data_IF_700478942618
#
_entry.id   IF_700478942618
#
_cell.length_a   1.000
_cell.length_b   1.000
_cell.length_c   1.000
_cell.angle_alpha   90.00
_cell.angle_beta   90.00
_cell.angle_gamma   90.00
#
_symmetry.space_group_name_H-M   'P 1'
#
loop_
_entity.id
_entity.type
_entity.pdbx_description
1 polymer ?
#
# COMPACT_ATOMS: atom_id res chain seq x y z
N UNK A 1 16.05 13.09 -5.23
CA UNK A 1 16.39 12.75 -3.59
C UNK A 1 14.35 12.47 -3.67
N UNK A 2 14.16 11.52 -3.07
CA UNK A 2 12.28 11.44 -3.01
C UNK A 2 12.37 11.51 -1.49
N UNK A 3 11.76 12.09 -1.30
CA UNK A 3 11.18 12.16 0.17
C UNK A 3 9.80 11.47 0.55
N UNK A 4 9.83 10.35 0.97
CA UNK A 4 8.64 9.34 1.52
C UNK A 4 7.88 10.17 2.38
N UNK A 5 6.77 11.20 1.98
CA UNK A 5 5.93 11.83 2.75
C UNK A 5 4.80 10.48 3.98
N UNK A 6 5.39 9.96 4.67
CA UNK A 6 4.93 9.10 5.46
C UNK A 6 3.42 10.43 6.51
N UNK A 7 2.26 10.26 6.11
CA UNK A 7 1.36 10.60 6.67
C UNK A 7 0.79 10.10 8.23
N UNK A 8 0.67 10.78 9.10
CA UNK A 8 0.71 10.48 10.73
C UNK A 8 -0.86 11.21 11.15
N UNK A 9 -1.52 10.08 11.19
CA UNK A 9 -3.30 10.83 11.58
C UNK A 9 -3.19 10.16 13.08
N UNK A 10 -3.55 11.08 13.54
CA UNK A 10 -3.55 10.99 15.08
C UNK A 10 -4.73 10.13 15.18
N UNK A 11 -4.97 9.74 16.43
CA UNK A 11 -5.88 8.45 16.94
C UNK A 11 -6.72 9.43 17.25
N UNK A 12 -6.34 10.81 17.76
CA UNK A 12 -7.90 11.95 18.61
C UNK A 12 -8.66 11.92 17.04
N UNK A 13 -8.33 12.02 15.99
CA UNK A 13 -8.88 12.17 14.81
C UNK A 13 -9.77 11.31 14.49
N UNK A 14 -9.26 10.14 14.43
CA UNK A 14 -10.07 8.88 14.31
C UNK A 14 -11.37 8.87 15.26
N UNK A 15 -10.85 8.89 16.51
CA UNK A 15 -11.96 8.66 17.55
C UNK A 15 -13.33 10.25 17.00
N UNK A 16 -12.86 11.61 17.39
CA UNK A 16 -13.51 12.26 16.37
C UNK A 16 -14.81 12.07 15.54
N UNK A 17 -14.39 11.52 14.48
CA UNK A 17 -15.14 10.78 13.46
C UNK A 17 -16.31 9.70 13.47
N UNK A 18 -15.87 9.20 14.41
CA UNK A 18 -16.14 7.91 14.83
C UNK A 18 -17.55 8.21 16.01
N UNK A 19 -17.61 9.05 16.39
CA UNK A 19 -18.83 9.87 17.18
C UNK A 19 -19.73 10.73 16.49
N UNK A 20 -19.23 11.44 15.32
CA UNK A 20 -20.11 12.59 14.71
C UNK A 20 -21.43 12.13 14.06
N UNK A 21 -20.69 10.79 13.30
CA UNK A 21 -22.38 9.99 12.78
C UNK A 21 -23.77 9.84 13.99
N UNK A 22 -23.54 10.19 14.98
CA UNK A 22 -24.43 9.69 15.81
C UNK A 22 -25.27 10.97 15.90
N UNK A 23 -25.53 12.03 15.86
CA UNK A 23 -26.06 13.43 15.66
C UNK A 23 -26.74 14.78 14.91
N UNK A 24 -26.53 14.40 13.82
CA UNK A 24 -26.80 15.24 13.08
C UNK A 24 -28.63 15.34 13.12
N UNK A 25 -28.72 16.20 13.89
CA UNK A 25 -30.34 17.37 13.96
C UNK A 25 -30.37 18.59 15.10
N UNK A 26 -31.00 19.46 14.25
CA UNK A 26 -31.39 20.63 14.80
C UNK A 26 -30.77 21.50 16.00
N UNK A 27 -31.68 22.99 15.27
CA UNK A 27 -30.65 24.39 14.88
C UNK A 27 -31.72 25.51 16.42
N UNK A 28 -30.35 26.18 16.80
CA UNK A 28 -30.84 27.68 17.25
C UNK A 28 -30.73 27.52 18.70
N UNK A 29 -30.21 28.83 19.35
CA UNK A 29 -29.97 30.06 19.93
C UNK A 29 -29.63 30.20 21.36
N UNK A 30 -28.85 30.51 21.76
CA UNK A 30 -27.92 30.96 23.52
C UNK A 30 -29.66 31.47 24.85
N UNK A 31 -29.12 31.05 25.74
CA UNK A 31 -29.35 31.80 27.01
C UNK A 31 -28.97 30.71 27.96
N UNK A 32 -28.49 31.65 29.19
CA UNK A 32 -27.98 31.20 30.26
C UNK A 32 -28.24 31.13 31.70
N UNK A 33 -27.79 30.02 32.41
CA UNK A 33 -27.55 30.08 34.26
C UNK A 33 -28.47 29.85 35.08
N UNK A 34 -27.75 28.75 35.96
CA UNK A 34 -28.22 28.49 37.35
C UNK A 34 -29.12 27.34 37.99
N UNK A 35 -28.38 26.15 38.29
CA UNK A 35 -28.45 25.20 39.79
C UNK A 35 -29.70 25.44 40.85
N UNK A 36 -30.58 24.43 41.24
CA UNK A 36 -29.45 23.03 41.61
C UNK A 36 -30.28 22.37 41.92
N UNK A 37 -30.30 20.79 41.89
CA UNK A 37 -30.95 19.61 42.63
C UNK A 37 -30.37 18.40 42.83
N UNK A 38 -29.76 17.69 43.54
CA UNK A 38 -29.55 15.91 43.83
C UNK A 38 -30.97 16.23 44.95
N UNK A 39 -31.27 15.31 45.24
CA UNK A 39 -30.64 13.36 45.52
C UNK A 39 -31.80 12.43 45.00
N UNK A 40 -31.04 11.58 45.10
CA UNK A 40 -31.65 9.94 45.45
C UNK A 40 -31.48 9.03 44.22
N UNK A 41 -30.55 7.78 44.31
CA UNK A 41 -30.61 6.53 44.12
C UNK A 41 -31.93 5.82 44.62
N UNK A 42 -32.59 4.99 44.24
CA UNK A 42 -33.00 3.75 44.87
C UNK A 42 -33.18 3.11 43.85
N UNK A 43 -32.82 1.74 44.42
CA UNK A 43 -32.76 0.27 43.43
C UNK A 43 -34.37 -0.21 43.17
N UNK A 44 -34.63 -1.20 41.93
CA UNK A 44 -35.77 -2.64 42.09
C UNK A 44 -34.95 -3.80 41.44
N UNK A 45 -34.86 -4.37 41.88
CA UNK A 45 -35.07 -5.98 41.52
C UNK A 45 -36.06 -6.56 40.52
N UNK A 46 -36.06 -7.37 39.75
CA UNK A 46 -36.51 -8.15 39.36
C UNK A 46 -37.69 -8.30 38.31
N UNK A 47 -37.40 -8.65 37.43
CA UNK A 47 -38.24 -10.65 36.77
C UNK A 47 -37.57 -10.89 35.64
N UNK A 48 -36.45 -11.74 35.52
CA UNK A 48 -36.75 -12.73 34.34
C UNK A 48 -37.25 -14.19 34.28
N UNK A 49 -37.97 -14.81 34.47
CA UNK A 49 -38.15 -16.13 34.38
C UNK A 49 -36.72 -17.15 34.11
N UNK A 50 -36.78 -18.14 35.15
CA UNK A 50 -36.55 -19.48 35.01
C UNK A 50 -36.98 -20.24 33.82
N UNK A 51 -36.87 -20.43 32.52
CA UNK A 51 -36.87 -21.77 31.77
C UNK A 51 -36.59 -22.89 32.46
N UNK A 52 -36.55 -23.83 32.94
CA UNK A 52 -35.94 -25.02 33.20
C UNK A 52 -36.89 -25.57 31.77
N UNK A 53 -35.78 -26.39 30.83
CA UNK A 53 -35.80 -27.00 30.11
C UNK A 53 -35.13 -28.03 29.48
N UNK A 54 -35.30 -29.45 30.49
CA UNK A 54 -34.89 -30.29 30.34
C UNK A 54 -34.94 -31.15 28.90
N UNK A 55 -34.38 -30.71 27.66
CA UNK A 55 -34.32 -31.47 26.79
C UNK A 55 -33.50 -31.79 26.10
N UNK A 56 -32.79 -33.19 26.08
CA UNK A 56 -31.52 -33.60 25.06
C UNK A 56 -31.69 -33.03 23.69
N UNK A 57 -30.85 -32.20 23.17
CA UNK A 57 -31.31 -31.42 22.03
C UNK A 57 -30.85 -32.71 21.47
N UNK A 58 -31.19 -33.45 20.36
CA UNK A 58 -30.43 -34.50 19.67
C UNK A 58 -29.18 -34.14 19.14
N UNK A 59 -28.13 -34.94 19.73
CA UNK A 59 -26.82 -34.75 19.26
C UNK A 59 -26.23 -34.25 17.72
N UNK A 60 -27.63 -34.61 16.58
CA UNK A 60 -27.51 -34.19 15.24
C UNK A 60 -27.79 -33.11 15.29
N UNK A 61 -28.28 -32.05 16.02
CA UNK A 61 -28.89 -30.68 15.60
C UNK A 61 -27.51 -29.69 15.87
N UNK A 62 -26.38 -29.94 16.77
CA UNK A 62 -25.51 -29.80 16.73
C UNK A 62 -24.57 -30.06 15.91
N UNK A 63 -24.34 -30.90 15.80
CA UNK A 63 -23.38 -31.46 14.77
C UNK A 63 -23.83 -30.57 13.08
N UNK A 64 -25.19 -30.81 12.80
CA UNK A 64 -25.49 -30.00 11.41
C UNK A 64 -25.52 -28.53 11.54
N UNK A 65 -25.51 -27.94 12.81
CA UNK A 65 -24.80 -26.78 12.56
C UNK A 65 -23.41 -26.47 12.58
N UNK A 66 -22.68 -27.21 13.01
CA UNK A 66 -21.34 -27.08 12.86
C UNK A 66 -20.98 -27.58 11.76
N UNK A 67 -21.87 -28.46 10.89
CA UNK A 67 -21.08 -29.09 9.57
C UNK A 67 -21.55 -27.61 8.17
N UNK A 68 -22.81 -26.76 8.45
CA UNK A 68 -23.15 -25.81 8.00
C UNK A 68 -22.07 -24.82 8.39
N UNK A 69 -21.88 -24.19 9.54
CA UNK A 69 -20.57 -23.54 9.73
C UNK A 69 -19.39 -23.60 8.76
N UNK A 70 -18.92 -24.77 8.62
CA UNK A 70 -17.68 -25.80 8.26
C UNK A 70 -18.02 -25.19 6.95
N UNK A 71 -18.86 -25.67 6.43
CA UNK A 71 -19.28 -25.51 4.50
C UNK A 71 -19.10 -23.61 4.37
N UNK A 72 -19.64 -23.00 4.89
CA UNK A 72 -19.79 -21.57 5.38
C UNK A 72 -18.14 -20.73 5.22
N UNK A 73 -17.37 -21.43 6.06
CA UNK A 73 -15.89 -21.18 5.87
C UNK A 73 -14.97 -21.55 4.91
N UNK A 74 -15.27 -23.18 3.86
CA UNK A 74 -14.74 -23.60 2.56
C UNK A 74 -15.40 -22.40 1.72
N UNK A 75 -16.84 -22.08 1.71
CA UNK A 75 -16.63 -20.85 0.62
C UNK A 75 -16.32 -19.70 0.43
N UNK A 76 -16.45 -19.74 1.99
CA UNK A 76 -15.44 -17.91 2.36
C UNK A 76 -14.04 -17.79 1.56
N UNK A 77 -13.47 -19.07 1.95
CA UNK A 77 -11.73 -19.26 1.73
C UNK A 77 -11.81 -19.52 -0.23
N UNK A 78 -12.87 -19.89 -0.55
CA UNK A 78 -13.19 -20.22 -2.28
C UNK A 78 -13.39 -18.91 -2.82
N UNK A 79 -13.63 -17.92 -1.75
CA UNK A 79 -14.03 -16.83 -2.51
C UNK A 79 -12.91 -15.63 -2.46
N UNK A 80 -12.35 -15.83 -1.22
CA UNK A 80 -11.60 -14.88 -1.36
C UNK A 80 -9.99 -15.48 -1.72
N UNK A 81 -9.96 -16.41 -2.30
CA UNK A 81 -8.92 -17.21 -3.34
C UNK A 81 -9.27 -16.95 -4.51
N UNK A 82 -10.14 -16.59 -5.36
CA UNK A 82 -10.36 -15.89 -6.11
C UNK A 82 -10.27 -14.19 -6.40
N UNK A 83 -10.72 -13.22 -5.17
CA UNK A 83 -10.28 -12.14 -4.68
C UNK A 83 -8.71 -12.07 -4.78
N UNK A 84 -8.42 -12.82 -4.19
CA UNK A 84 -6.32 -12.48 -4.46
C UNK A 84 -6.22 -12.46 -5.80
N UNK A 85 -6.68 -13.69 -6.55
CA UNK A 85 -6.17 -13.24 -7.77
C UNK A 85 -6.68 -12.15 -8.48
N UNK A 86 -7.75 -12.24 -8.25
CA UNK A 86 -7.78 -10.77 -9.04
C UNK A 86 -7.45 -9.70 -8.40
N UNK A 87 -7.12 -9.46 -7.75
CA UNK A 87 -6.38 -8.03 -7.29
C UNK A 87 -4.82 -8.16 -7.39
N UNK A 88 -4.37 -9.70 -7.72
CA UNK A 88 -3.28 -9.59 -7.77
C UNK A 88 -2.90 -9.21 -10.02
N UNK A 89 -3.56 -10.06 -10.07
CA UNK A 89 -3.92 -9.43 -11.96
C UNK A 89 -4.12 -7.85 -11.80
N UNK A 90 -5.40 -7.35 -10.87
CA UNK A 90 -5.42 -5.65 -11.12
C UNK A 90 -4.18 -4.93 -11.12
N UNK A 91 -3.23 -5.29 -9.88
CA UNK A 91 -1.76 -4.47 -9.24
C UNK A 91 -1.06 -4.93 -10.27
N UNK A 92 -1.24 -5.97 -11.78
CA UNK A 92 -0.03 -6.25 -12.36
C UNK A 92 -0.12 -5.22 -13.08
N UNK A 93 -1.83 -5.31 -13.95
CA UNK A 93 -2.16 -4.96 -14.98
C UNK A 93 -2.23 -2.96 -14.59
N UNK A 94 -2.58 -2.32 -13.09
CA UNK A 94 -2.36 -0.91 -12.77
C UNK A 94 -0.83 -0.72 -12.99
N UNK A 95 0.17 -1.40 -12.41
CA UNK A 95 1.92 -1.44 -12.28
C UNK A 95 2.19 -1.44 -13.68
N UNK A 96 2.20 -2.39 -14.81
CA UNK A 96 2.26 -2.46 -16.26
C UNK A 96 1.80 -0.85 -16.96
N UNK A 97 0.76 -0.28 -16.52
CA UNK A 97 0.01 0.31 -17.28
C UNK A 97 0.89 2.30 -16.73
N UNK A 98 1.31 2.24 -15.17
CA UNK A 98 1.85 3.30 -15.05
C UNK A 98 3.44 3.51 -15.53
N UNK A 99 4.16 1.95 -15.49
CA UNK A 99 5.37 1.67 -16.30
C UNK A 99 5.49 2.23 -17.97
N UNK A 100 4.36 2.08 -18.47
CA UNK A 100 4.06 2.36 -19.92
C UNK A 100 3.71 3.96 -19.94
N UNK A 101 2.90 4.40 -19.13
CA UNK A 101 2.75 6.13 -19.08
C UNK A 101 3.93 6.74 -18.29
N UNK A 102 4.66 6.26 -17.77
CA UNK A 102 5.89 6.67 -17.48
C UNK A 102 6.88 6.47 -18.57
N UNK A 103 6.90 5.42 -19.66
CA UNK A 103 7.60 5.73 -20.36
C UNK A 103 7.77 6.33 -21.62
N UNK A 104 6.35 6.69 -21.94
CA UNK A 104 5.66 7.21 -22.92
C UNK A 104 5.92 9.20 -22.50
N UNK A 105 5.64 9.21 -21.15
CA UNK A 105 5.71 10.67 -20.93
C UNK A 105 7.19 11.43 -20.67
N UNK A 106 7.06 10.08 -19.88
CA UNK A 106 8.88 10.47 -19.02
C UNK A 106 10.64 10.40 -19.60
N UNK A 107 10.23 9.48 -20.82
CA UNK A 107 11.43 9.14 -21.10
C UNK A 107 12.18 9.97 -21.94
N UNK A 108 13.24 10.63 -21.06
CA UNK A 108 14.12 11.13 -22.37
C UNK A 108 14.11 10.64 -23.70
N UNK A 109 14.63 11.32 -24.63
CA UNK A 109 14.47 10.88 -25.76
C UNK A 109 15.89 10.28 -25.92
N UNK A 110 15.86 8.91 -26.11
CA UNK A 110 17.07 8.11 -26.20
C UNK A 110 18.34 8.55 -26.40
N UNK A 111 18.88 8.99 -25.95
CA UNK A 111 19.99 9.84 -25.77
C UNK A 111 21.31 9.14 -26.98
N UNK A 112 21.30 9.33 -28.25
CA UNK A 112 21.97 9.34 -29.24
C UNK A 112 23.21 8.54 -28.61
N UNK A 113 23.35 7.02 -29.18
CA UNK A 113 24.69 6.26 -28.89
C UNK A 113 25.54 6.85 -28.43
N UNK A 114 26.29 6.62 -27.27
CA UNK A 114 27.82 7.86 -27.31
C UNK A 114 28.77 7.29 -28.34
N UNK A 115 28.67 8.41 -29.34
CA UNK A 115 29.26 7.85 -30.11
C UNK A 115 30.84 8.24 -30.39
N UNK A 116 31.41 7.13 -30.98
CA UNK A 116 32.91 6.62 -30.20
C UNK A 116 32.81 5.88 -29.03
N UNK A 117 31.87 5.28 -28.63
CA UNK A 117 31.73 4.40 -27.23
C UNK A 117 32.96 3.40 -27.62
N UNK A 118 33.32 2.87 -28.27
CA UNK A 118 34.13 1.77 -28.84
C UNK A 118 35.63 2.45 -28.58
N UNK A 119 36.08 3.39 -28.91
CA UNK A 119 37.21 3.42 -29.11
C UNK A 119 37.40 4.31 -27.53
N UNK A 120 36.34 4.94 -26.95
CA UNK A 120 36.49 5.62 -25.83
C UNK A 120 37.18 4.15 -24.45
N UNK A 121 36.33 3.49 -24.59
CA UNK A 121 36.12 2.38 -24.13
C UNK A 121 37.73 0.91 -24.48
N UNK A 122 38.11 1.52 -25.29
CA UNK A 122 39.34 0.43 -25.61
C UNK A 122 40.71 1.40 -25.43
N UNK A 123 40.38 2.69 -25.08
CA UNK A 123 41.18 3.89 -24.46
C UNK A 123 41.35 3.30 -22.68
N UNK A 124 39.94 3.04 -22.37
CA UNK A 124 40.06 3.39 -21.04
C UNK A 124 40.38 1.78 -20.23
N UNK A 125 40.62 0.85 -21.10
CA UNK A 125 40.66 -0.73 -20.99
C UNK A 125 42.43 -0.68 -20.85
N UNK A 126 42.47 -0.21 -22.39
CA UNK A 126 44.67 0.37 -22.49
C UNK A 126 44.87 0.80 -21.23
N UNK A 127 44.73 1.36 -20.09
CA UNK A 127 44.83 2.12 -19.47
C UNK A 127 44.88 1.88 -18.13
N UNK A 128 43.36 0.39 -18.18
CA UNK A 128 43.52 -0.24 -16.67
C UNK A 128 44.54 -1.33 -17.03
N UNK A 129 45.31 -2.05 -18.16
CA UNK A 129 46.09 -3.14 -18.49
C UNK A 129 47.46 -2.41 -18.30
N UNK A 130 47.66 -0.80 -18.63
CA UNK A 130 49.02 -0.34 -18.33
C UNK A 130 48.94 1.05 -17.66
N UNK A 131 48.58 0.46 -16.04
CA UNK A 131 48.76 1.93 -15.39
C UNK A 131 49.81 2.16 -14.71
N UNK A 132 50.95 1.21 -14.25
CA UNK A 132 52.14 2.12 -14.37
C UNK A 132 53.05 2.24 -15.36
N UNK A 133 52.48 2.51 -16.73
CA UNK A 133 52.92 2.70 -17.87
C UNK A 133 51.94 3.47 -19.03
N UNK A 134 51.46 4.46 -18.34
CA UNK A 134 50.25 4.88 -19.56
C UNK A 134 50.43 5.40 -21.05
N UNK A 135 52.01 5.82 -21.44
CA UNK A 135 52.02 5.98 -22.84
C UNK A 135 52.26 4.92 -23.62
N UNK A 136 52.07 3.51 -22.95
CA UNK A 136 52.09 2.44 -23.64
C UNK A 136 50.64 2.59 -24.75
N UNK A 137 49.48 3.35 -24.49
CA UNK A 137 48.11 3.59 -24.88
C UNK A 137 48.03 4.84 -25.78
N UNK A 138 49.26 5.33 -26.01
CA UNK A 138 49.33 6.68 -26.93
C UNK A 138 48.18 6.50 -28.42
N UNK A 139 48.43 5.18 -28.76
CA UNK A 139 47.46 4.89 -30.02
C UNK A 139 46.40 4.75 -29.88
N UNK A 140 45.56 3.99 -28.49
CA UNK A 140 44.37 3.86 -28.20
C UNK A 140 43.66 5.62 -28.24
N UNK A 141 44.72 6.53 -27.58
CA UNK A 141 44.25 7.51 -27.02
C UNK A 141 44.33 8.49 -28.23
N UNK A 142 44.86 8.08 -29.12
CA UNK A 142 44.64 8.58 -30.64
C UNK A 142 43.76 8.32 -31.38
N UNK A 143 43.38 7.00 -31.36
CA UNK A 143 41.70 7.05 -31.62
C UNK A 143 40.57 7.35 -31.69
N UNK A 144 40.79 7.12 -29.96
CA UNK A 144 39.44 7.95 -29.49
C UNK A 144 39.13 9.25 -29.84
N UNK A 145 40.54 9.97 -29.81
CA UNK A 145 40.40 11.46 -29.89
C UNK A 145 40.27 12.02 -31.43
N UNK A 146 40.68 11.08 -32.42
CA UNK A 146 40.24 11.13 -34.18
C UNK A 146 38.87 10.83 -34.38
N UNK A 147 38.19 10.05 -33.22
CA UNK A 147 36.67 9.84 -33.72
C UNK A 147 35.45 10.83 -33.26
N UNK A 148 36.80 11.63 -32.04
CA UNK A 148 35.95 12.67 -31.12
C UNK A 148 35.95 13.67 -32.12
N UNK A 149 36.93 13.94 -32.48
CA UNK A 149 37.29 15.23 -33.75
C UNK A 149 36.26 15.04 -35.17
N UNK A 150 36.17 13.62 -35.45
CA UNK A 150 35.39 13.67 -36.89
C UNK A 150 34.03 14.35 -37.01
N UNK A 151 33.45 14.73 -35.23
CA UNK A 151 32.12 14.48 -35.06
C UNK A 151 32.42 16.77 -34.33
N UNK A 152 32.83 17.07 -34.44
CA UNK A 152 32.51 18.53 -34.43
C UNK A 152 32.02 19.40 -35.44
#
# INVERSE_FOLDING_TARGET
>A
MGESFTIQISGNLVKQLADDGEKSKKKTKRSKTKIPREPQQSQTKAHQKQISGDSEIPKLTALVESDAIRSAIQESEKVLEKLQKQEEVMVQEVTQRAKDLHDKEFKLPTQKPLPCLMEKNACFECYKENDKNPLKCAKARKFWRSCRSRRR
#
